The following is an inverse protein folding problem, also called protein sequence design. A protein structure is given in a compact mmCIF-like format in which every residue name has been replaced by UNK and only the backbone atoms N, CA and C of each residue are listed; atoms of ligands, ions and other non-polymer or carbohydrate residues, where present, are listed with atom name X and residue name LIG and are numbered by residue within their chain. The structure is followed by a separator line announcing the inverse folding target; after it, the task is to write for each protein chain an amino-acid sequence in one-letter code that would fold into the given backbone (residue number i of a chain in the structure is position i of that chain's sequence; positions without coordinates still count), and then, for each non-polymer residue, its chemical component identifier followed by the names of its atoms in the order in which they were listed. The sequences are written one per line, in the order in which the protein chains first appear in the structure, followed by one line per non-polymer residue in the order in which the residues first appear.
data_IF_523492441278
#
_entry.id   IF_523492441278
#
_cell.length_a   1.000
_cell.length_b   1.000
_cell.length_c   1.000
_cell.angle_alpha   90.00
_cell.angle_beta   90.00
_cell.angle_gamma   90.00
#
_symmetry.space_group_name_H-M   'P 1'
#
loop_
_entity.id
_entity.type
_entity.pdbx_description
1 polymer ?
#
# COMPACT_ATOMS: atom_id res chain seq x y z
N UNK A 1 -51.38 14.16 -20.39
CA UNK A 1 -51.77 12.41 -20.35
C UNK A 1 -50.74 12.31 -19.45
N UNK A 2 -50.63 11.69 -17.96
CA UNK A 2 -50.20 11.45 -17.24
C UNK A 2 -49.61 10.09 -17.20
N UNK A 3 -48.40 9.55 -17.13
CA UNK A 3 -47.97 8.19 -16.99
C UNK A 3 -48.95 7.72 -15.69
N UNK A 4 -49.63 6.39 -15.64
CA UNK A 4 -49.85 5.81 -14.67
C UNK A 4 -48.99 5.08 -14.26
N UNK A 5 -47.60 5.47 -13.92
CA UNK A 5 -46.49 4.66 -13.37
C UNK A 5 -45.83 5.74 -12.04
N UNK A 6 -46.10 6.92 -12.03
CA UNK A 6 -45.65 7.67 -11.06
C UNK A 6 -45.54 7.22 -9.72
N UNK A 7 -45.01 7.40 -8.83
CA UNK A 7 -44.81 7.02 -7.08
C UNK A 7 -46.15 8.15 -7.18
N UNK A 8 -47.05 8.17 -6.27
CA UNK A 8 -47.94 9.45 -5.42
C UNK A 8 -47.65 10.75 -5.06
N UNK A 9 -46.31 9.91 -4.37
CA UNK A 9 -45.63 11.76 -4.37
C UNK A 9 -45.05 12.67 -5.19
N UNK A 10 -44.84 11.82 -6.16
CA UNK A 10 -44.52 12.53 -7.25
C UNK A 10 -45.39 13.32 -7.73
N UNK A 11 -46.45 12.53 -8.13
CA UNK A 11 -47.78 13.37 -8.40
C UNK A 11 -48.74 14.55 -8.01
N UNK A 12 -49.08 14.06 -6.66
CA UNK A 12 -48.49 15.25 -5.30
C UNK A 12 -48.31 16.66 -5.69
N UNK A 13 -46.55 15.99 -5.51
CA UNK A 13 -45.56 18.13 -5.82
C UNK A 13 -45.87 18.47 -7.02
N UNK A 14 -46.37 17.38 -8.63
CA UNK A 14 -46.00 17.99 -9.41
C UNK A 14 -47.45 18.74 -9.68
N UNK A 15 -48.64 18.19 -9.13
CA UNK A 15 -50.23 18.96 -8.70
C UNK A 15 -49.54 20.07 -8.10
N UNK A 16 -49.41 20.09 -6.99
CA UNK A 16 -48.82 21.41 -5.90
C UNK A 16 -47.98 22.55 -6.49
N UNK A 17 -46.80 22.43 -7.47
CA UNK A 17 -46.15 23.52 -8.28
C UNK A 17 -46.72 23.83 -9.38
N UNK A 18 -48.07 23.32 -9.84
CA UNK A 18 -48.64 23.48 -11.21
C UNK A 18 -50.19 24.26 -10.59
N UNK A 19 -50.85 23.85 -9.58
CA UNK A 19 -51.81 24.76 -8.98
C UNK A 19 -51.92 26.36 -8.93
N UNK A 20 -51.11 26.80 -8.90
CA UNK A 20 -50.83 28.52 -8.57
C UNK A 20 -50.86 29.45 -9.62
N UNK A 21 -51.05 28.95 -10.91
CA UNK A 21 -51.25 29.55 -12.15
C UNK A 21 -51.90 30.36 -13.01
N UNK A 22 -53.18 30.69 -11.65
CA UNK A 22 -54.40 31.58 -11.63
C UNK A 22 -54.29 32.89 -11.35
N UNK A 23 -53.24 32.94 -10.46
CA UNK A 23 -53.18 34.83 -9.94
C UNK A 23 -51.70 35.24 -9.93
N UNK A 24 -51.77 36.76 -10.07
CA UNK A 24 -50.00 37.02 -9.71
C UNK A 24 -49.19 36.96 -9.11
N UNK A 25 -50.08 36.78 -7.66
CA UNK A 25 -49.62 36.45 -5.98
C UNK A 25 -48.71 35.01 -6.16
N UNK A 26 -49.27 33.87 -6.79
CA UNK A 26 -49.22 32.91 -7.07
C UNK A 26 -47.82 32.14 -7.85
N UNK A 27 -47.47 32.85 -8.38
CA UNK A 27 -46.66 33.10 -9.54
C UNK A 27 -45.17 33.40 -8.71
N UNK A 28 -45.24 33.98 -8.09
CA UNK A 28 -44.09 34.02 -7.31
C UNK A 28 -44.13 33.31 -6.19
N UNK A 29 -44.62 33.08 -5.39
CA UNK A 29 -44.40 31.74 -4.62
C UNK A 29 -44.01 30.37 -5.49
N UNK A 30 -44.70 30.26 -6.58
CA UNK A 30 -44.17 29.28 -7.30
C UNK A 30 -42.83 29.58 -8.17
N UNK A 31 -42.33 30.69 -8.22
CA UNK A 31 -40.95 30.79 -8.73
C UNK A 31 -40.33 30.57 -7.22
N UNK A 32 -40.36 31.07 -6.37
CA UNK A 32 -39.57 30.84 -5.43
C UNK A 32 -39.40 29.61 -5.02
N UNK A 33 -40.38 28.87 -4.66
CA UNK A 33 -40.52 27.04 -4.70
C UNK A 33 -39.55 26.49 -5.61
N UNK A 34 -39.67 26.98 -6.93
CA UNK A 34 -39.22 26.14 -8.18
C UNK A 34 -37.67 26.28 -7.87
N UNK A 35 -37.00 28.04 -7.73
CA UNK A 35 -36.42 28.14 -7.77
C UNK A 35 -34.95 27.21 -6.09
N UNK A 36 -36.02 26.96 -5.05
CA UNK A 36 -35.62 26.45 -4.10
C UNK A 36 -35.83 24.89 -3.92
N UNK A 37 -36.57 24.23 -4.91
CA UNK A 37 -35.99 22.80 -5.37
C UNK A 37 -35.50 22.77 -5.69
N UNK A 38 -34.87 23.66 -7.19
CA UNK A 38 -33.66 23.86 -7.98
C UNK A 38 -32.56 23.37 -7.54
N UNK A 39 -32.38 24.63 -6.17
CA UNK A 39 -31.11 24.54 -5.44
C UNK A 39 -30.53 23.54 -4.35
N UNK A 40 -32.05 22.93 -4.06
CA UNK A 40 -31.42 21.90 -2.99
C UNK A 40 -31.39 20.63 -4.26
N UNK A 41 -32.35 20.78 -5.60
CA UNK A 41 -31.75 19.12 -6.59
C UNK A 41 -30.01 19.64 -6.39
N UNK A 42 -29.87 20.59 -6.95
CA UNK A 42 -28.32 21.00 -7.84
C UNK A 42 -27.31 20.74 -6.59
N UNK A 43 -27.84 21.10 -5.29
CA UNK A 43 -26.63 20.78 -4.16
C UNK A 43 -26.73 19.17 -3.84
N UNK A 44 -27.65 18.55 -3.71
CA UNK A 44 -27.78 17.42 -3.74
C UNK A 44 -26.87 16.49 -4.55
N UNK A 45 -27.44 16.67 -5.96
CA UNK A 45 -26.46 16.23 -6.68
C UNK A 45 -25.31 16.66 -7.03
N UNK A 46 -24.42 17.91 -6.54
CA UNK A 46 -22.93 18.04 -6.39
C UNK A 46 -22.76 17.19 -5.56
N UNK A 47 -23.56 17.01 -4.36
CA UNK A 47 -23.01 16.09 -3.21
C UNK A 47 -22.68 14.61 -3.94
N UNK A 48 -23.74 14.38 -4.13
CA UNK A 48 -22.92 12.71 -4.37
C UNK A 48 -22.35 12.88 -5.65
N UNK A 49 -22.17 13.99 -6.36
CA UNK A 49 -20.65 13.62 -7.35
C UNK A 49 -19.45 14.07 -6.70
N UNK A 50 -19.50 14.48 -5.53
CA UNK A 50 -18.23 14.55 -4.75
C UNK A 50 -17.66 13.47 -3.88
N UNK A 51 -19.03 13.06 -3.29
CA UNK A 51 -18.66 12.00 -2.94
C UNK A 51 -18.36 10.35 -3.56
N UNK A 52 -19.03 10.26 -4.67
CA UNK A 52 -18.49 9.31 -5.47
C UNK A 52 -17.24 9.53 -6.10
N UNK A 53 -17.08 10.51 -6.58
CA UNK A 53 -14.91 10.84 -7.03
C UNK A 53 -14.50 10.42 -5.68
N UNK A 54 -14.78 11.09 -4.58
CA UNK A 54 -14.35 10.79 -3.32
C UNK A 54 -13.60 9.17 -2.86
N UNK A 55 -14.81 8.44 -2.98
CA UNK A 55 -14.71 7.20 -2.70
C UNK A 55 -14.42 6.30 -4.11
N UNK A 56 -14.15 6.70 -5.30
CA UNK A 56 -13.54 6.60 -5.93
C UNK A 56 -12.45 6.24 -6.45
N UNK A 57 -11.66 7.70 -5.77
CA UNK A 57 -10.25 8.23 -5.37
C UNK A 57 -9.75 7.15 -4.20
N UNK A 58 -9.91 7.17 -3.21
CA UNK A 58 -9.75 6.37 -2.14
C UNK A 58 -9.66 4.96 -2.27
N UNK A 59 -10.13 4.47 -3.37
CA UNK A 59 -10.48 3.13 -3.73
C UNK A 59 -9.42 2.71 -4.35
N UNK A 60 -8.98 3.24 -5.40
CA UNK A 60 -7.97 3.14 -6.87
C UNK A 60 -6.86 3.59 -5.47
N UNK A 61 -6.73 4.35 -4.88
CA UNK A 61 -5.57 4.82 -4.16
C UNK A 61 -4.87 3.71 -3.24
N UNK A 62 -5.81 3.38 -2.47
CA UNK A 62 -5.91 1.86 -1.37
C UNK A 62 -5.37 0.88 -2.53
N UNK A 63 -6.12 0.02 -3.61
CA UNK A 63 -6.30 -1.07 -4.29
C UNK A 63 -3.98 -0.48 -4.65
N UNK A 64 -3.45 0.03 -5.46
CA UNK A 64 -2.74 0.67 -6.03
C UNK A 64 -1.48 0.17 -4.91
N UNK A 65 -1.88 0.47 -3.66
CA UNK A 65 -1.17 0.49 -2.58
C UNK A 65 -0.83 -1.15 -1.88
N UNK A 66 -1.94 -1.83 -2.42
CA UNK A 66 -1.97 -3.20 -1.70
C UNK A 66 -1.36 -3.97 -2.96
N UNK A 67 -1.43 -3.37 -4.07
CA UNK A 67 -0.28 -3.79 -4.96
C UNK A 67 0.98 -3.87 -4.75
N UNK A 68 1.69 -3.36 -4.42
CA UNK A 68 3.08 -2.99 -3.53
C UNK A 68 3.27 -3.87 -2.26
N UNK A 69 2.02 -3.49 -0.98
CA UNK A 69 2.22 -4.12 -0.05
C UNK A 69 1.96 -5.55 0.19
N UNK A 70 2.21 -6.12 1.03
CA UNK A 70 1.40 -7.01 1.64
C UNK A 70 0.43 -7.00 2.62
N UNK A 71 -0.28 -7.68 3.06
CA UNK A 71 -1.43 -7.69 3.79
C UNK A 71 -0.94 -7.53 5.13
N UNK A 72 -0.50 -8.50 5.85
CA UNK A 72 0.15 -8.88 7.28
C UNK A 72 2.00 -8.62 6.63
N UNK A 73 2.65 -8.18 7.60
CA UNK A 73 4.05 -8.61 7.91
C UNK A 73 4.30 -8.92 9.46
N UNK A 74 4.75 -10.04 9.31
CA UNK A 74 5.24 -11.13 10.72
C UNK A 74 6.27 -10.35 11.02
N UNK A 75 7.01 -9.83 11.70
CA UNK A 75 8.57 -9.43 11.59
C UNK A 75 9.18 -9.61 13.12
N UNK A 76 10.39 -10.13 13.11
CA UNK A 76 11.34 -10.36 14.72
C UNK A 76 11.38 -8.96 15.36
N UNK A 77 11.23 -9.04 16.15
CA UNK A 77 10.95 -7.90 17.33
C UNK A 77 12.14 -7.76 18.46
N UNK A 78 12.14 -8.79 19.08
CA UNK A 78 13.70 -9.11 19.62
C UNK A 78 15.16 -9.58 19.43
N UNK A 79 15.03 -9.96 18.43
CA UNK A 79 16.38 -10.62 17.29
C UNK A 79 16.34 -9.56 16.12
N UNK A 80 17.49 -10.77 15.59
CA UNK A 80 18.02 -9.72 14.10
C UNK A 80 17.00 -10.78 12.93
N UNK A 81 16.80 -11.64 13.46
CA UNK A 81 16.00 -12.88 12.59
C UNK A 81 15.05 -13.20 13.56
N UNK A 82 14.00 -14.27 12.58
CA UNK A 82 12.98 -15.24 12.77
C UNK A 82 13.72 -16.15 14.04
N UNK A 83 13.08 -16.30 15.20
CA UNK A 83 13.29 -17.73 15.58
C UNK A 83 12.22 -18.77 15.00
N UNK A 84 12.53 -19.61 14.69
CA UNK A 84 12.03 -20.94 13.98
C UNK A 84 10.83 -20.49 12.74
N UNK A 85 11.47 -19.80 11.99
CA UNK A 85 10.86 -19.24 10.35
C UNK A 85 9.51 -20.47 9.99
N UNK A 86 10.17 -21.75 10.10
CA UNK A 86 9.84 -23.06 9.88
C UNK A 86 8.06 -22.88 10.26
N UNK A 87 8.32 -23.05 11.48
CA UNK A 87 7.25 -23.20 12.62
C UNK A 87 5.64 -22.24 12.74
N UNK A 88 6.52 -20.55 12.25
CA UNK A 88 5.83 -19.85 11.64
C UNK A 88 4.85 -19.99 10.77
N UNK A 89 5.18 -20.19 9.71
CA UNK A 89 5.12 -20.58 8.72
C UNK A 89 3.48 -21.43 8.25
N UNK A 90 4.28 -22.44 8.90
CA UNK A 90 3.05 -23.25 8.86
C UNK A 90 1.55 -23.19 9.72
N UNK A 91 2.03 -22.10 10.59
CA UNK A 91 1.14 -21.58 11.46
C UNK A 91 0.18 -20.42 10.48
N UNK A 92 0.84 -20.00 9.92
CA UNK A 92 0.64 -18.66 8.80
C UNK A 92 -0.42 -19.38 7.70
N UNK A 93 0.23 -20.64 7.27
CA UNK A 93 -0.60 -21.01 6.06
C UNK A 93 -1.71 -22.05 6.78
N UNK A 94 -2.01 -22.94 7.98
CA UNK A 94 -2.97 -23.39 8.84
C UNK A 94 -3.92 -22.31 8.51
N UNK A 95 -4.09 -20.93 8.55
CA UNK A 95 -5.31 -19.93 8.64
C UNK A 95 -5.79 -19.88 7.43
N UNK A 96 -7.13 -20.15 7.53
CA UNK A 96 -8.15 -19.86 6.41
C UNK A 96 -8.19 -18.66 5.27
N UNK A 97 -7.70 -17.58 5.93
CA UNK A 97 -8.17 -16.11 5.22
C UNK A 97 -6.57 -16.17 4.50
N UNK A 98 -5.32 -16.98 4.92
CA UNK A 98 -3.85 -16.60 4.16
C UNK A 98 -4.02 -17.76 2.98
N UNK A 99 -3.34 -17.06 1.71
CA UNK A 99 -3.45 -17.53 0.22
C UNK A 99 -2.16 -17.80 0.07
N UNK A 100 -1.53 -16.69 0.63
CA UNK A 100 0.68 -16.80 0.30
C UNK A 100 1.10 -16.69 1.02
N UNK A 101 2.67 -16.78 1.37
CA UNK A 101 3.31 -16.52 2.19
C UNK A 101 5.00 -16.12 1.85
N UNK A 102 5.64 -14.96 1.93
CA UNK A 102 7.24 -15.09 1.52
C UNK A 102 7.95 -14.71 2.51
N UNK A 103 8.92 -15.71 3.08
CA UNK A 103 9.96 -14.94 4.03
C UNK A 103 10.60 -13.98 3.27
N UNK A 104 11.24 -12.84 4.13
CA UNK A 104 12.18 -11.40 3.86
C UNK A 104 13.26 -11.33 4.49
N UNK A 105 14.41 -10.40 4.14
CA UNK A 105 14.91 -9.81 4.55
C UNK A 105 15.12 -8.35 4.24
N UNK A 106 15.08 -7.71 5.37
CA UNK A 106 14.49 -6.26 5.11
C UNK A 106 16.03 -5.49 6.14
N UNK A 107 16.63 -4.65 5.45
CA UNK A 107 17.95 -3.74 5.84
C UNK A 107 17.90 -2.50 5.47
N UNK A 108 17.41 -1.29 5.90
CA UNK A 108 18.28 0.14 5.62
C UNK A 108 20.08 0.06 5.36
N UNK A 109 20.13 0.76 4.38
CA UNK A 109 21.67 0.58 3.53
C UNK A 109 21.64 1.54 2.70
N UNK A 110 23.49 2.22 2.81
CA UNK A 110 23.70 2.92 1.84
C UNK A 110 23.99 2.16 0.34
N UNK A 111 23.16 2.91 -0.93
CA UNK A 111 24.35 2.31 -2.13
C UNK A 111 24.66 3.53 -2.48
N UNK A 112 26.12 3.47 -2.67
CA UNK A 112 27.33 4.02 -3.58
C UNK A 112 27.10 3.80 -4.82
N UNK A 113 27.57 4.58 -6.34
CA UNK A 113 27.98 4.78 -7.22
C UNK A 113 28.97 5.47 -7.51
N UNK A 114 30.29 5.43 -7.97
CA UNK A 114 31.50 7.04 -7.84
C UNK A 114 30.86 7.48 -6.47
N UNK A 115 31.00 8.96 -6.79
CA UNK A 115 31.19 9.40 -5.81
C UNK A 115 29.42 10.00 -4.99
N UNK A 116 28.58 9.16 -6.35
CA UNK A 116 26.91 9.48 -5.49
C UNK A 116 26.44 8.32 -4.68
N UNK A 117 25.78 8.80 -3.74
CA UNK A 117 25.47 7.83 -2.26
C UNK A 117 23.93 8.16 -1.87
N UNK A 118 23.16 7.00 -1.88
CA UNK A 118 21.62 7.13 -1.87
C UNK A 118 21.30 6.17 -0.42
N UNK A 119 20.73 6.65 0.63
CA UNK A 119 19.81 5.65 1.34
C UNK A 119 19.00 5.18 0.89
N UNK A 120 18.86 3.57 0.95
CA UNK A 120 18.04 2.48 0.22
C UNK A 120 17.56 1.19 1.43
N UNK A 121 16.46 0.97 0.73
CA UNK A 121 15.84 -0.25 1.71
C UNK A 121 15.76 -1.82 0.98
N UNK A 122 16.75 -2.23 1.14
CA UNK A 122 17.33 -3.66 1.04
C UNK A 122 16.14 -4.49 0.99
N UNK A 123 15.54 -5.05 0.20
CA UNK A 123 14.83 -5.92 0.72
C UNK A 123 15.29 -7.40 0.08
N UNK A 124 15.55 -8.75 0.38
CA UNK A 124 15.83 -10.05 0.33
C UNK A 124 14.63 -10.76 -0.05
N UNK A 125 14.56 -11.26 -1.04
CA UNK A 125 13.23 -12.03 -1.39
C UNK A 125 13.85 -13.11 -2.04
N UNK A 126 12.46 -14.53 -1.56
CA UNK A 126 13.05 -15.84 -2.61
C UNK A 126 11.82 -15.17 -3.91
N UNK A 127 12.52 -15.44 -5.10
CA UNK A 127 12.00 -15.26 -6.06
C UNK A 127 10.97 -16.29 -6.65
N UNK A 128 10.68 -17.17 -5.85
CA UNK A 128 9.46 -18.02 -6.05
C UNK A 128 8.54 -17.92 -5.49
N UNK A 129 8.39 -17.56 -4.29
CA UNK A 129 7.39 -17.15 -3.12
C UNK A 129 6.60 -15.87 -3.19
N UNK A 130 7.67 -14.56 -3.52
CA UNK A 130 7.55 -13.27 -3.93
C UNK A 130 6.58 -12.74 -4.37
N UNK A 131 6.11 -13.54 -6.08
CA UNK A 131 5.24 -13.15 -6.77
C UNK A 131 3.95 -13.99 -6.33
N UNK A 132 3.73 -14.71 -5.56
CA UNK A 132 2.51 -14.72 -4.54
C UNK A 132 2.05 -14.24 -3.64
N UNK A 133 2.84 -13.15 -3.49
CA UNK A 133 2.65 -12.30 -1.83
C UNK A 133 2.33 -10.70 -2.25
N UNK A 134 2.92 -10.39 -3.92
CA UNK A 134 3.03 -9.17 -3.94
C UNK A 134 2.68 -8.68 -5.69
N UNK A 135 1.81 -8.29 -5.81
CA UNK A 135 1.02 -8.06 -7.42
C UNK A 135 2.27 -7.54 -8.28
N UNK A 136 2.62 -6.31 -7.72
CA UNK A 136 3.44 -5.52 -8.68
C UNK A 136 5.05 -6.62 -9.33
N UNK A 137 5.84 -7.17 -8.35
CA UNK A 137 6.49 -8.46 -8.23
C UNK A 137 6.27 -9.17 -9.49
N UNK A 138 4.39 -9.62 -9.22
CA UNK A 138 3.77 -10.78 -10.06
C UNK A 138 3.78 -10.33 -11.23
N UNK A 139 3.59 -8.84 -11.89
CA UNK A 139 3.46 -8.70 -12.93
C UNK A 139 4.97 -8.38 -13.80
N UNK A 140 5.81 -8.58 -12.66
CA UNK A 140 7.25 -8.13 -13.46
C UNK A 140 7.51 -10.03 -14.15
N UNK A 141 8.41 -9.49 -15.70
CA UNK A 141 8.95 -10.34 -15.90
C UNK A 141 9.47 -11.49 -15.38
N UNK A 142 8.87 -13.16 -15.40
CA UNK A 142 9.88 -13.86 -14.85
C UNK A 142 11.32 -14.07 -15.28
N UNK A 143 11.86 -13.35 -16.31
CA UNK A 143 13.63 -13.25 -16.37
C UNK A 143 13.45 -12.75 -15.50
N UNK A 144 13.65 -11.92 -15.41
CA UNK A 144 13.79 -10.52 -14.65
C UNK A 144 14.20 -11.08 -13.05
N UNK A 145 13.17 -11.60 -12.27
CA UNK A 145 13.37 -12.39 -11.17
C UNK A 145 13.99 -13.44 -11.08
N UNK A 146 14.42 -14.40 -12.31
CA UNK A 146 15.10 -15.39 -12.05
C UNK A 146 16.16 -15.08 -12.55
N UNK A 147 16.98 -13.94 -12.38
CA UNK A 147 18.51 -13.63 -12.45
C UNK A 147 18.64 -13.42 -10.75
N UNK A 148 17.40 -12.88 -9.64
CA UNK A 148 17.88 -12.99 -8.75
C UNK A 148 18.55 -14.63 -7.91
N UNK A 149 19.49 -15.33 -8.43
CA UNK A 149 20.09 -16.60 -8.24
C UNK A 149 20.67 -16.24 -6.41
N UNK A 150 21.41 -17.25 -5.62
CA UNK A 150 21.37 -17.40 -4.62
C UNK A 150 22.86 -17.52 -4.91
N UNK A 151 24.22 -16.65 -3.85
CA UNK A 151 25.32 -16.31 -4.41
C UNK A 151 25.71 -15.40 -5.87
N UNK A 152 24.87 -14.98 -6.63
CA UNK A 152 25.29 -13.80 -7.59
C UNK A 152 25.20 -12.40 -7.55
N UNK A 153 24.84 -12.20 -6.14
CA UNK A 153 24.62 -10.78 -5.58
C UNK A 153 24.33 -9.94 -6.42
N UNK A 154 23.40 -10.03 -7.26
CA UNK A 154 22.67 -9.42 -8.37
C UNK A 154 21.40 -8.48 -7.55
N UNK A 155 21.34 -7.41 -7.95
CA UNK A 155 20.59 -6.46 -7.62
C UNK A 155 19.18 -6.33 -8.63
N UNK A 156 17.62 -5.88 -8.28
CA UNK A 156 17.16 -5.35 -8.76
C UNK A 156 16.78 -3.52 -8.00
N UNK A 157 16.99 -2.71 -9.20
CA UNK A 157 17.14 -1.67 -8.62
C UNK A 157 15.53 -1.05 -8.66
N UNK A 158 14.88 0.16 -7.61
CA UNK A 158 13.51 1.10 -7.90
C UNK A 158 13.85 2.10 -9.55
N UNK A 159 13.06 2.32 -10.09
CA UNK A 159 13.77 2.96 -11.17
C UNK A 159 14.24 4.51 -10.91
N UNK A 160 13.59 5.34 -10.04
CA UNK A 160 13.94 6.17 -9.49
C UNK A 160 15.86 6.14 -8.97
N UNK A 161 15.15 5.55 -7.86
CA UNK A 161 16.95 4.69 -7.00
C UNK A 161 17.99 4.63 -7.93
N UNK A 162 17.81 3.76 -9.54
CA UNK A 162 18.77 3.88 -10.60
C UNK A 162 19.21 4.92 -11.24
N UNK A 163 18.34 5.66 -11.56
CA UNK A 163 18.40 6.89 -11.88
C UNK A 163 19.40 8.07 -11.33
N UNK A 164 18.88 8.51 -9.55
CA UNK A 164 19.64 8.88 -8.90
C UNK A 164 20.62 8.56 -8.50
N UNK A 165 21.43 7.20 -9.26
CA UNK A 165 23.01 6.43 -9.11
C UNK A 165 22.99 6.73 -9.84
N UNK A 166 22.78 6.86 -11.01
CA UNK A 166 23.22 7.02 -12.51
C UNK A 166 24.08 5.63 -12.60
N UNK A 167 23.47 4.38 -12.62
CA UNK A 167 23.37 3.08 -12.61
C UNK A 167 22.35 2.83 -13.53
N UNK A 168 22.70 2.19 -15.06
CA UNK A 168 22.66 0.94 -15.71
C UNK A 168 22.18 -0.42 -15.29
N UNK A 169 21.36 -1.14 -16.15
CA UNK A 169 21.32 -2.51 -16.11
C UNK A 169 23.06 -3.06 -16.74
N UNK A 170 23.22 -4.16 -15.98
CA UNK A 170 24.58 -4.28 -15.94
C UNK A 170 25.53 -4.09 -15.04
N UNK A 171 25.31 -2.64 -14.16
CA UNK A 171 26.36 -1.71 -13.76
C UNK A 171 26.74 -2.42 -12.35
N UNK A 172 27.73 -1.78 -11.77
CA UNK A 172 28.08 -2.33 -10.25
C UNK A 172 27.88 -0.86 -9.42
N UNK A 173 27.06 -1.57 -8.12
CA UNK A 173 26.99 -0.36 -7.11
C UNK A 173 28.07 -1.31 -6.00
N UNK A 174 28.06 -0.71 -4.95
CA UNK A 174 28.42 -0.97 -3.49
C UNK A 174 27.14 -0.62 -2.74
N UNK A 175 27.20 -1.69 -1.89
CA UNK A 175 26.61 -1.64 -0.77
C UNK A 175 27.47 -1.52 0.63
N UNK A 176 26.49 -0.35 1.32
CA UNK A 176 27.22 -0.29 2.24
C UNK A 176 26.34 -0.23 3.68
N UNK A 177 26.63 -1.54 4.25
CA UNK A 177 25.82 -2.25 5.52
C UNK A 177 25.81 -1.43 6.53
N UNK A 178 24.66 -1.14 7.56
CA UNK A 178 25.02 -0.49 8.70
C UNK A 178 25.57 -1.71 9.41
N UNK A 179 25.62 -1.03 10.94
CA UNK A 179 26.81 -2.15 12.08
C UNK A 179 27.91 -2.67 11.12
N UNK A 180 29.10 -1.51 11.72
CA UNK A 180 30.40 -1.94 11.09
C UNK A 180 30.70 -3.13 11.80
N UNK A 181 32.08 -3.54 11.12
CA UNK A 181 33.03 -4.29 12.23
C UNK A 181 33.84 -3.75 12.83
N UNK A 182 33.81 -3.83 14.45
CA UNK A 182 34.43 -2.95 14.91
C UNK A 182 35.99 -3.35 15.12
N UNK A 183 37.05 -2.37 15.11
CA UNK A 183 38.43 -2.70 14.72
C UNK A 183 39.37 -2.18 15.82
N UNK A 184 40.73 -2.31 16.10
CA UNK A 184 41.01 -1.66 16.68
C UNK A 184 41.29 -0.20 16.35
N UNK A 185 41.27 0.07 15.74
CA UNK A 185 41.08 1.55 14.45
C UNK A 185 40.22 2.40 14.71
N UNK A 186 38.73 1.75 15.31
CA UNK A 186 37.22 2.24 14.77
C UNK A 186 36.23 1.08 14.36
N UNK A 187 35.09 1.53 13.78
CA UNK A 187 34.18 0.93 13.27
C UNK A 187 34.26 1.24 12.04
N UNK A 188 34.71 -0.13 10.87
CA UNK A 188 34.48 -0.17 9.64
C UNK A 188 33.33 -0.51 9.21
N UNK A 189 32.60 0.20 8.37
CA UNK A 189 31.43 -0.13 7.44
C UNK A 189 31.76 -1.63 6.58
N UNK A 190 30.25 -2.53 6.51
CA UNK A 190 30.50 -3.56 5.64
C UNK A 190 30.39 -3.24 3.96
N UNK A 191 31.28 -3.09 3.13
CA UNK A 191 31.24 -3.16 1.75
C UNK A 191 31.05 -4.45 1.50
N UNK A 192 29.48 -3.90 0.36
CA UNK A 192 29.78 -5.42 -0.89
C UNK A 192 29.58 -4.99 -2.04
N UNK A 193 29.77 -5.64 -3.28
CA UNK A 193 29.99 -5.08 -4.27
C UNK A 193 28.46 -5.95 -5.02
N UNK A 194 27.89 -4.87 -5.75
CA UNK A 194 26.23 -6.12 -6.08
C UNK A 194 26.50 -5.27 -7.76
N UNK A 195 25.81 -6.39 -8.48
CA UNK A 195 25.73 -6.06 -9.81
C UNK A 195 23.75 -5.69 -10.22
N UNK A 196 23.75 -4.81 -10.98
CA UNK A 196 21.91 -4.43 -11.37
C UNK A 196 22.20 -5.58 -12.36
N UNK A 197 20.67 -6.53 -11.96
CA UNK A 197 20.33 -7.29 -12.80
C UNK A 197 19.42 -6.36 -13.56
N UNK A 198 18.36 -5.57 -13.08
CA UNK A 198 17.31 -5.19 -13.66
C UNK A 198 17.02 -3.50 -12.82
N UNK A 199 16.09 -2.82 -13.20
CA UNK A 199 15.41 -1.92 -13.14
C UNK A 199 13.91 -2.16 -12.90
N UNK A 200 13.05 -1.93 -11.96
CA UNK A 200 11.94 -1.79 -11.65
C UNK A 200 11.08 -0.59 -11.46
N UNK A 201 9.63 -0.61 -12.04
CA UNK A 201 8.68 0.59 -11.70
C UNK A 201 7.88 -0.12 -11.54
N UNK A 202 7.62 0.30 -9.68
CA UNK A 202 6.09 0.13 -9.17
C UNK A 202 4.95 0.45 -9.83
N UNK A 203 5.15 2.30 -10.21
CA UNK A 203 4.46 3.56 -10.61
C UNK A 203 4.36 4.20 -8.91
N UNK A 204 5.18 3.96 -7.84
CA UNK A 204 5.28 4.35 -6.73
C UNK A 204 6.80 5.05 -6.28
N UNK A 205 6.34 6.44 -6.79
CA UNK A 205 7.85 7.07 -6.27
C UNK A 205 9.21 7.13 -5.33
N UNK A 206 7.84 6.53 -4.37
CA UNK A 206 8.20 6.67 -2.36
C UNK A 206 9.12 5.00 -2.71
N UNK A 207 8.55 4.31 -3.49
CA UNK A 207 9.46 2.76 -3.45
C UNK A 207 10.01 2.94 -4.37
N UNK A 208 10.04 3.11 -5.34
CA UNK A 208 11.18 3.68 -6.76
C UNK A 208 12.21 4.48 -6.42
N UNK A 209 12.36 5.15 -5.52
CA UNK A 209 13.55 5.90 -5.10
C UNK A 209 14.41 5.34 -3.78
N UNK A 210 13.73 4.35 -3.04
CA UNK A 210 14.46 3.45 -2.32
C UNK A 210 14.46 2.04 -2.11
N UNK A 211 13.65 1.36 -3.71
CA UNK A 211 13.83 -0.06 -3.00
C UNK A 211 14.53 -0.70 -3.78
N UNK A 212 15.21 -1.65 -3.06
CA UNK A 212 16.55 -2.64 -3.94
C UNK A 212 16.09 -3.93 -3.44
N UNK A 213 16.18 -5.00 -4.29
CA UNK A 213 15.81 -6.63 -4.00
C UNK A 213 17.01 -7.30 -4.54
N UNK A 214 17.39 -8.16 -3.40
CA UNK A 214 18.66 -8.92 -3.33
C UNK A 214 18.25 -10.77 -3.14
N UNK A 215 18.35 -11.75 -3.70
CA UNK A 215 17.96 -12.92 -3.35
C UNK A 215 18.58 -12.96 -2.04
N UNK A 216 16.81 -14.25 -1.36
CA UNK A 216 17.55 -13.78 0.83
C UNK A 216 18.36 -14.00 0.90
N UNK A 217 18.91 -15.40 0.21
CA UNK A 217 20.31 -16.07 0.90
C UNK A 217 21.60 -14.99 0.92
N UNK A 218 21.16 -14.05 -0.31
CA UNK A 218 22.76 -13.18 0.15
C UNK A 218 22.49 -11.71 0.31
N UNK A 219 21.16 -11.48 0.82
CA UNK A 219 20.89 -10.52 2.04
C UNK A 219 21.24 -11.30 3.44
N UNK A 220 20.85 -12.28 3.44
CA UNK A 220 21.38 -12.88 5.06
C UNK A 220 22.87 -12.66 5.61
N UNK A 221 23.77 -13.36 4.04
CA UNK A 221 25.03 -13.04 4.31
C UNK A 221 25.65 -11.60 4.60
N UNK A 222 25.33 -10.94 3.64
CA UNK A 222 25.34 -9.83 3.47
C UNK A 222 25.29 -8.99 5.59
N UNK A 223 23.98 -9.57 5.60
CA UNK A 223 23.98 -8.86 6.77
C UNK A 223 24.27 -9.74 8.20
N UNK A 224 24.66 -10.97 7.91
CA UNK A 224 24.85 -11.89 9.17
C UNK A 224 23.72 -12.38 9.42
N UNK A 225 22.91 -12.35 9.45
CA UNK A 225 21.53 -12.90 9.73
C UNK A 225 21.34 -14.77 9.36
N UNK A 226 21.06 -15.22 10.44
CA UNK A 226 20.82 -16.62 11.06
C UNK A 226 19.65 -16.82 10.09
N UNK A 227 18.48 -16.22 9.73
CA UNK A 227 17.38 -16.54 8.80
C UNK A 227 16.86 -15.09 8.65
N UNK A 228 15.47 -15.36 7.86
CA UNK A 228 14.55 -14.01 7.20
C UNK A 228 14.14 -13.17 8.81
N UNK A 229 14.29 -12.07 8.69
CA UNK A 229 13.73 -11.14 9.68
C UNK A 229 12.14 -10.78 9.93
N UNK A 230 11.81 -11.30 8.24
CA UNK A 230 10.20 -11.31 8.52
C UNK A 230 9.59 -12.35 7.41
N UNK A 231 8.37 -12.08 7.43
CA UNK A 231 7.09 -12.96 6.53
C UNK A 231 6.34 -12.20 5.98
N UNK A 232 5.92 -11.92 4.69
CA UNK A 232 4.92 -11.30 3.83
C UNK A 232 3.87 -12.48 4.20
N UNK A 233 2.82 -11.73 4.26
CA UNK A 233 1.44 -13.09 3.72
C UNK A 233 0.11 -11.98 3.16
N UNK A 234 0.08 -12.55 2.20
CA UNK A 234 -1.05 -11.93 1.38
C UNK A 234 -2.59 -12.80 2.00
N UNK A 235 -3.77 -11.98 2.47
CA UNK A 235 -4.81 -12.75 2.53
C UNK A 235 -5.69 -12.66 1.30
N UNK A 236 -6.83 -13.44 1.63
CA UNK A 236 -8.33 -13.48 0.88
C UNK A 236 -8.62 -12.20 0.31
N UNK A 237 -8.80 -11.88 1.32
CA UNK A 237 -9.95 -10.04 1.92
C UNK A 237 -8.51 -9.66 2.85
N UNK A 238 -7.67 -8.52 1.85
CA UNK A 238 -7.11 -7.51 2.28
C UNK A 238 -7.59 -6.53 3.35
N UNK A 239 -9.22 -6.31 3.75
CA UNK A 239 -9.70 -5.63 4.66
C UNK A 239 -9.63 -6.18 5.75
N UNK A 240 -9.34 -7.68 5.63
CA UNK A 240 -9.86 -8.74 7.34
C UNK A 240 -8.43 -8.39 7.92
N UNK A 241 -7.10 -7.65 7.37
CA UNK A 241 -5.81 -7.87 7.43
C UNK A 241 -5.78 -7.48 9.32
N UNK A 242 -6.67 -6.35 9.76
CA UNK A 242 -6.44 -5.97 11.04
C UNK A 242 -6.93 -7.11 11.87
N UNK A 243 -7.93 -7.66 11.67
CA UNK A 243 -8.57 -8.83 12.43
C UNK A 243 -7.82 -10.01 12.17
N UNK A 244 -7.37 -10.24 11.01
CA UNK A 244 -6.71 -11.85 11.39
C UNK A 244 -5.24 -11.95 12.07
N UNK A 245 -4.45 -10.40 12.14
CA UNK A 245 -3.30 -10.10 12.56
C UNK A 245 -3.71 -10.15 13.58
N UNK A 246 -4.75 -9.86 14.65
CA UNK A 246 -5.35 -9.92 15.92
C UNK A 246 -5.36 -11.32 16.34
N UNK A 247 -6.08 -12.13 15.33
CA UNK A 247 -5.83 -13.69 15.76
C UNK A 247 -4.70 -14.08 16.08
N UNK A 248 -3.62 -13.50 14.89
CA UNK A 248 -2.21 -14.62 14.78
C UNK A 248 -1.98 -14.31 15.91
N UNK A 249 -1.55 -13.02 16.41
CA UNK A 249 -0.82 -12.63 17.26
C UNK A 249 -0.64 -13.51 18.81
N UNK A 250 -1.42 -13.83 19.57
CA UNK A 250 -1.18 -14.94 20.33
C UNK A 250 -0.53 -15.92 19.97
N UNK A 251 -1.00 -16.97 18.63
CA UNK A 251 -0.88 -18.05 18.40
C UNK A 251 0.80 -17.97 17.93
N UNK A 252 1.71 -16.55 17.31
CA UNK A 252 2.50 -16.92 16.92
C UNK A 252 3.85 -16.21 18.09
N UNK A 253 3.38 -15.77 19.51
CA UNK A 253 4.29 -15.65 20.47
C UNK A 253 4.89 -14.31 21.14
N UNK A 254 5.62 -13.83 21.87
CA UNK A 254 6.06 -12.63 22.17
C UNK A 254 7.26 -12.24 21.18
N UNK A 255 8.02 -12.92 20.50
CA UNK A 255 9.12 -12.64 20.23
C UNK A 255 9.09 -12.34 18.23
N UNK A 256 7.48 -12.00 17.70
CA UNK A 256 7.45 -11.94 17.00
C UNK A 256 6.44 -10.20 16.91
N UNK A 257 6.65 -9.57 16.47
CA UNK A 257 5.48 -8.37 15.91
C UNK A 257 4.53 -8.55 14.66
N UNK A 258 3.42 -9.10 14.50
CA UNK A 258 2.21 -8.85 13.78
C UNK A 258 2.31 -7.67 13.61
N UNK A 259 1.71 -7.04 11.92
CA UNK A 259 1.56 -5.24 11.79
C UNK A 259 0.90 -5.82 10.54
N UNK A 260 0.02 -5.36 10.44
CA UNK A 260 -1.32 -5.10 9.25
C UNK A 260 -0.89 -3.88 8.74
N UNK A 261 -1.70 -3.79 7.41
CA UNK A 261 -1.11 -2.83 6.14
C UNK A 261 -1.34 -1.16 6.91
N UNK A 262 -2.57 -1.34 7.93
CA UNK A 262 -3.29 -0.31 7.72
C UNK A 262 -2.52 0.58 9.07
N UNK A 263 -1.96 -0.66 9.99
CA UNK A 263 -0.74 -0.50 11.16
C UNK A 263 0.72 0.79 10.18
N UNK A 264 0.61 -0.54 9.24
CA UNK A 264 2.14 0.32 8.61
C UNK A 264 1.96 1.53 8.02
N UNK A 265 0.07 2.00 7.29
CA UNK A 265 -0.01 3.25 6.83
C UNK A 265 -0.63 4.64 7.66
N UNK A 266 -0.38 4.20 8.82
CA UNK A 266 -1.24 4.83 9.92
C UNK A 266 -1.56 6.52 9.66
N UNK A 267 -0.51 7.18 9.14
CA UNK A 267 -0.93 8.44 8.51
C UNK A 267 -1.82 8.85 7.23
N UNK A 268 -1.65 7.87 6.48
CA UNK A 268 -2.66 7.61 5.02
C UNK A 268 -3.81 7.56 5.84
N UNK A 269 -4.19 6.57 6.71
CA UNK A 269 -5.43 6.09 7.31
C UNK A 269 -5.95 7.11 8.32
N UNK A 270 -5.27 8.19 9.12
CA UNK A 270 -5.46 9.19 10.03
C UNK A 270 -5.96 10.49 8.66
N UNK A 271 -5.72 10.38 7.74
CA UNK A 271 -5.85 11.45 7.05
C UNK A 271 -7.08 11.36 6.38
N UNK A 272 -7.67 9.93 5.43
CA UNK A 272 -8.89 9.36 4.99
C UNK A 272 -9.80 9.46 6.38
N UNK A 273 -9.37 9.34 7.41
CA UNK A 273 -10.60 9.30 8.43
C UNK A 273 -11.06 10.75 9.06
N UNK A 274 -10.06 11.68 8.69
CA UNK A 274 -10.43 13.15 8.96
C UNK A 274 -11.01 13.87 7.68
N UNK A 275 -10.69 13.41 6.62
CA UNK A 275 -10.89 14.16 5.61
C UNK A 275 -12.91 13.05 5.40
N UNK A 276 -13.16 11.84 5.86
CA UNK A 276 -14.67 11.81 5.95
C UNK A 276 -14.78 12.31 6.96
N UNK A 277 -14.80 12.70 7.61
CA UNK A 277 -15.22 13.83 8.72
C UNK A 277 -15.86 15.09 8.95
N UNK A 278 -14.27 15.91 7.99
CA UNK A 278 -15.26 16.74 7.59
C UNK A 278 -15.97 16.72 6.01
N UNK A 279 -15.93 15.78 5.37
CA UNK A 279 -17.03 15.76 4.35
C UNK A 279 -18.35 15.59 5.00
N UNK A 280 -18.73 14.95 6.47
CA UNK A 280 -19.49 14.87 6.85
C UNK A 280 -20.39 16.22 7.51
N UNK A 281 -19.05 16.96 8.03
CA UNK A 281 -19.66 18.29 8.36
C UNK A 281 -20.19 19.41 7.69
N UNK A 282 -19.34 19.53 6.73
CA UNK A 282 -19.93 20.01 5.05
C UNK A 282 -20.72 19.89 4.97
N UNK A 283 -21.70 18.45 4.55
CA UNK A 283 -22.28 17.93 3.87
C UNK A 283 -24.11 18.21 4.77
N UNK A 284 -23.63 18.04 6.51
CA UNK A 284 -24.61 18.42 6.98
C UNK A 284 -24.97 19.82 7.34
N UNK A 285 -23.98 21.29 7.02
CA UNK A 285 -23.82 22.50 6.88
C UNK A 285 -24.80 22.61 5.24
N UNK A 286 -24.51 22.10 4.31
CA UNK A 286 -25.01 22.27 2.96
C UNK A 286 -26.66 21.65 3.43
N UNK A 287 -26.99 20.71 4.29
CA UNK A 287 -28.22 20.35 4.14
C UNK A 287 -29.08 21.36 5.13
N UNK A 288 -28.37 21.95 6.02
CA UNK A 288 -29.39 22.70 7.26
C UNK A 288 -29.73 23.92 7.20
#
# INVERSE_FOLDING_TARGET
MIPSQWPYEALIGWRYTRAGRTARRNRFISFISSVSMLGIALGVAALIIVLSVMNGFQKEVRDRMLGVLSHIEVLAYHTDALQEPTGIRQKLLAHREVVAQAPFVMAQVLLAQGEDMRGAMVRGIDPALEPGVTEVLGSLDRPTLSQLQAGSYQVLLGSELARQLGVAVGGQITLVAPGGQVTPVGVVPRLKQLRVAGVIDTGHYEYDATLALLHIDDAQRIFRLEGPNGIRVKLRDPQQAPAVAAELMPELGEDVMVRDWTRANRNWFAAVQIEKRMMFIILTLIVA
#
